data_IF_955946733886
#
_entry.id   IF_955946733886
#
_cell.length_a   1.000
_cell.length_b   1.000
_cell.length_c   1.000
_cell.angle_alpha   90.00
_cell.angle_beta   90.00
_cell.angle_gamma   90.00
#
_symmetry.space_group_name_H-M   'P 1'
#
loop_
_entity.id
_entity.type
_entity.pdbx_description
1 polymer ?
#
# COMPACT_ATOMS: atom_id res chain seq x y z
N UNK A 1 11.72 -7.54 3.48
CA UNK A 1 12.00 -6.93 2.25
C UNK A 1 13.82 -6.82 2.31
N UNK A 2 14.33 -6.99 1.15
CA UNK A 2 15.38 -7.30 0.92
C UNK A 2 16.18 -5.69 0.67
N UNK A 3 17.45 -6.25 0.38
CA UNK A 3 18.27 -4.62 -0.10
C UNK A 3 17.82 -4.68 -1.17
N UNK A 4 17.82 -5.40 -2.20
CA UNK A 4 17.69 -4.80 -4.01
C UNK A 4 15.96 -4.70 -3.68
N UNK A 5 15.22 -4.94 -3.09
CA UNK A 5 13.79 -3.97 -3.45
C UNK A 5 14.03 -2.97 -2.38
N UNK A 6 14.73 -2.13 -1.60
CA UNK A 6 15.07 -1.30 -1.25
C UNK A 6 15.66 0.16 -1.97
N UNK A 7 16.89 -0.84 -2.77
CA UNK A 7 17.07 0.22 -3.67
C UNK A 7 16.22 0.34 -4.96
N UNK A 8 15.36 -0.40 -5.24
CA UNK A 8 14.22 -0.41 -6.46
C UNK A 8 12.79 1.00 -5.61
N UNK A 9 12.64 0.57 -4.67
CA UNK A 9 11.75 1.92 -4.09
C UNK A 9 12.89 2.96 -3.92
N UNK A 10 14.44 3.33 -4.00
CA UNK A 10 14.34 4.72 -3.36
C UNK A 10 14.70 4.99 -5.15
N UNK A 11 14.81 4.05 -6.49
CA UNK A 11 15.31 4.72 -7.48
C UNK A 11 13.51 5.13 -7.85
N UNK A 12 12.60 4.40 -8.04
CA UNK A 12 11.28 4.29 -8.37
C UNK A 12 10.53 5.75 -7.42
N UNK A 13 10.95 5.99 -6.47
CA UNK A 13 10.02 7.43 -5.74
C UNK A 13 10.05 8.64 -6.74
N UNK A 14 10.83 9.12 -7.54
CA UNK A 14 10.99 10.25 -8.77
C UNK A 14 9.76 10.34 -9.33
N UNK A 15 9.04 9.26 -9.51
CA UNK A 15 8.04 8.54 -10.90
C UNK A 15 7.16 7.32 -10.24
N UNK A 16 6.83 7.10 -8.76
CA UNK A 16 6.17 6.19 -8.03
C UNK A 16 4.67 6.88 -8.46
N UNK A 17 4.10 7.98 -8.59
CA UNK A 17 3.05 8.64 -8.44
C UNK A 17 2.51 7.94 -10.00
N UNK A 18 3.31 8.24 -11.14
CA UNK A 18 2.73 8.31 -12.25
C UNK A 18 1.96 7.12 -12.89
N UNK A 19 2.19 5.44 -11.76
CA UNK A 19 1.09 4.32 -11.82
C UNK A 19 -0.24 4.92 -11.55
N UNK A 20 -0.62 5.44 -10.54
CA UNK A 20 -1.42 6.10 -9.76
C UNK A 20 -2.13 6.48 -11.11
N UNK A 21 -1.48 8.13 -11.76
CA UNK A 21 -1.75 9.27 -12.47
C UNK A 21 -2.38 8.72 -14.23
N UNK A 22 -1.82 7.63 -14.47
CA UNK A 22 -1.84 7.38 -15.41
C UNK A 22 -0.75 8.38 -16.83
N UNK A 23 0.41 8.45 -15.91
CA UNK A 23 1.39 9.42 -16.78
C UNK A 23 2.65 8.88 -16.42
N UNK A 24 3.97 9.27 -17.67
CA UNK A 24 5.24 8.59 -17.51
C UNK A 24 5.12 7.12 -18.26
N UNK A 25 5.85 6.16 -17.50
CA UNK A 25 5.84 4.69 -18.54
C UNK A 25 3.94 3.81 -18.37
N UNK A 26 3.06 4.95 -17.79
CA UNK A 26 1.80 4.45 -17.56
C UNK A 26 0.84 5.24 -18.58
N UNK A 27 1.22 6.23 -19.14
CA UNK A 27 0.03 7.12 -19.62
C UNK A 27 -0.21 6.20 -21.51
N UNK A 28 0.27 5.45 -21.99
CA UNK A 28 -0.10 4.28 -23.36
C UNK A 28 -0.79 3.53 -22.88
N UNK A 29 -0.97 3.26 -21.17
CA UNK A 29 -1.74 1.58 -21.01
C UNK A 29 -3.07 1.98 -20.98
N UNK A 30 -4.23 1.23 -21.62
CA UNK A 30 -5.38 1.32 -21.29
C UNK A 30 -5.90 0.54 -20.24
N UNK A 31 -6.48 1.54 -19.06
CA UNK A 31 -7.01 0.64 -18.19
C UNK A 31 -8.31 1.59 -18.05
N UNK A 32 -9.47 1.04 -18.57
CA UNK A 32 -11.27 1.46 -18.21
C UNK A 32 -11.17 1.65 -16.70
N UNK A 33 -11.71 2.63 -15.95
CA UNK A 33 -12.39 2.68 -14.98
C UNK A 33 -11.33 3.24 -13.87
N UNK A 34 -9.74 3.29 -14.32
CA UNK A 34 -8.95 3.58 -13.41
C UNK A 34 -8.90 4.40 -12.40
N UNK A 35 -9.02 5.92 -13.35
CA UNK A 35 -9.32 7.28 -12.39
C UNK A 35 -10.58 7.27 -11.57
N UNK A 36 -11.36 6.98 -11.83
CA UNK A 36 -12.44 6.54 -10.73
C UNK A 36 -12.33 5.58 -9.74
N UNK A 37 -11.48 4.46 -10.30
CA UNK A 37 -11.02 3.81 -8.44
C UNK A 37 -10.17 4.40 -8.45
N UNK A 38 -9.47 4.98 -8.75
CA UNK A 38 -8.28 5.50 -7.64
C UNK A 38 -8.88 7.21 -6.88
N UNK A 39 -9.64 7.73 -7.57
CA UNK A 39 -10.79 8.22 -6.51
C UNK A 39 -11.84 7.70 -5.56
N UNK A 40 -12.12 6.36 -6.01
CA UNK A 40 -12.65 5.67 -4.59
C UNK A 40 -12.03 5.26 -4.13
N UNK A 41 -10.66 5.14 -4.15
CA UNK A 41 -9.70 5.03 -2.72
C UNK A 41 -9.44 6.09 -1.91
N UNK A 42 -9.22 7.18 -2.66
CA UNK A 42 -8.88 8.63 -2.25
C UNK A 42 -10.11 9.07 -1.50
N UNK A 43 -11.04 8.52 -1.21
CA UNK A 43 -12.44 8.95 -1.08
C UNK A 43 -12.80 7.78 0.06
N UNK A 44 -12.62 6.50 0.11
CA UNK A 44 -12.89 5.36 0.85
C UNK A 44 -11.62 5.96 2.48
N UNK A 45 -10.26 5.95 1.45
CA UNK A 45 -9.56 6.74 3.18
C UNK A 45 -9.78 7.90 3.39
N UNK A 46 -10.43 8.75 3.05
CA UNK A 46 -10.54 9.99 3.59
C UNK A 46 -12.02 9.88 4.53
N UNK A 47 -12.78 8.79 4.19
CA UNK A 47 -14.02 8.55 4.56
C UNK A 47 -14.07 8.01 5.99
N UNK A 48 -12.91 7.58 6.66
CA UNK A 48 -12.72 6.71 7.83
C UNK A 48 -12.57 7.74 9.09
N UNK A 49 -13.12 7.37 9.83
CA UNK A 49 -13.48 7.86 11.11
C UNK A 49 -12.43 7.73 12.00
N UNK A 50 -11.29 7.63 12.57
CA UNK A 50 -9.90 6.88 12.59
C UNK A 50 -9.07 8.56 13.33
N UNK A 51 -8.85 8.77 14.80
CA UNK A 51 -8.02 9.21 15.55
C UNK A 51 -6.84 9.08 14.96
N UNK A 52 -6.31 8.24 15.04
CA UNK A 52 -4.91 7.84 14.96
C UNK A 52 -4.95 6.49 13.63
N UNK A 53 -3.85 6.98 13.15
CA UNK A 53 -3.44 5.98 11.50
C UNK A 53 -1.50 5.27 11.84
N UNK A 54 -1.49 4.82 11.58
CA UNK A 54 0.16 4.35 11.32
C UNK A 54 -0.31 3.78 9.63
N UNK A 55 -0.05 4.53 8.36
CA UNK A 55 0.20 3.44 7.13
C UNK A 55 1.54 2.92 7.02
N UNK A 56 1.50 1.93 7.13
CA UNK A 56 2.71 0.99 6.66
C UNK A 56 3.04 0.49 5.11
N UNK A 57 4.38 0.89 4.92
CA UNK A 57 4.86 0.98 3.51
C UNK A 57 4.13 2.30 2.59
N UNK A 58 3.64 3.42 3.41
CA UNK A 58 3.21 4.30 2.67
C UNK A 58 3.34 5.55 1.30
N UNK A 59 4.72 4.46 1.20
CA UNK A 59 5.80 5.07 -0.52
C UNK A 59 5.72 6.49 -0.07
N UNK A 60 5.54 7.45 -1.27
CA UNK A 60 5.26 9.10 -1.06
C UNK A 60 4.38 9.26 -0.71
N UNK A 61 3.21 8.99 0.05
CA UNK A 61 2.34 9.43 0.66
C UNK A 61 0.80 9.83 -0.41
N UNK A 62 0.54 9.10 -1.17
CA UNK A 62 0.04 9.31 -2.26
C UNK A 62 -1.23 9.04 -1.61
N UNK A 63 -1.98 8.21 -1.24
CA UNK A 63 -2.73 7.67 -0.25
C UNK A 63 -2.91 8.48 0.90
N UNK A 64 -1.90 8.22 1.80
CA UNK A 64 -1.82 9.10 3.09
C UNK A 64 -2.51 10.37 3.55
N UNK A 65 -1.89 11.10 2.82
CA UNK A 65 -2.65 12.43 2.84
C UNK A 65 -3.68 12.79 2.34
N UNK A 66 -4.43 11.44 2.25
CA UNK A 66 -6.10 11.42 2.46
C UNK A 66 -6.40 11.75 3.94
N UNK A 67 -5.80 10.70 4.31
CA UNK A 67 -6.70 9.87 5.92
C UNK A 67 -6.77 11.31 6.53
N UNK A 68 -7.66 11.64 7.22
CA UNK A 68 -7.62 12.70 8.84
C UNK A 68 -7.07 12.11 10.05
N UNK A 69 -7.25 12.71 10.77
CA UNK A 69 -6.80 12.61 11.80
C UNK A 69 -5.61 12.76 12.24
N UNK A 70 -4.90 11.98 13.59
CA UNK A 70 -3.07 11.61 13.36
C UNK A 70 -2.28 10.65 12.59
N UNK A 71 -1.74 10.93 11.62
CA UNK A 71 -1.04 10.14 11.08
C UNK A 71 0.27 10.02 11.21
N UNK A 72 0.86 8.34 11.04
CA UNK A 72 2.68 8.54 10.89
C UNK A 72 2.20 7.55 9.76
N UNK A 73 3.66 8.08 9.06
CA UNK A 73 3.87 6.99 7.72
C UNK A 73 4.75 6.57 7.89
N UNK A 74 5.02 5.01 7.55
CA UNK A 74 6.10 4.57 7.91
C UNK A 74 6.65 3.88 6.27
N UNK A 75 7.74 3.79 5.59
CA UNK A 75 8.00 3.05 4.96
C UNK A 75 10.04 2.90 5.33
N UNK A 76 10.32 2.31 4.07
CA UNK A 76 11.83 1.54 4.09
C UNK A 76 13.06 2.55 3.42
N UNK A 77 12.28 3.06 2.47
CA UNK A 77 12.43 3.68 1.24
C UNK A 77 12.59 5.02 2.02
N UNK A 78 13.67 5.78 1.92
CA UNK A 78 14.23 7.09 2.53
C UNK A 78 14.10 8.49 1.61
N UNK A 79 14.18 7.80 0.11
CA UNK A 79 13.55 8.70 -0.85
C UNK A 79 12.16 8.67 -1.07
N UNK A 80 11.02 7.91 -0.80
CA UNK A 80 9.67 8.08 -0.96
C UNK A 80 9.37 8.58 0.45
N UNK A 81 10.54 8.69 1.71
CA UNK A 81 9.93 9.33 2.56
C UNK A 81 10.25 10.72 2.64
N UNK A 82 10.70 11.17 1.90
CA UNK A 82 11.31 12.84 1.25
C UNK A 82 10.48 13.13 0.84
N UNK A 83 9.44 12.17 0.24
CA UNK A 83 7.97 12.89 -0.70
C UNK A 83 7.16 12.92 0.15
N UNK A 84 6.83 11.95 0.77
CA UNK A 84 5.57 11.60 2.05
C UNK A 84 5.96 12.92 2.87
N UNK A 85 7.16 13.11 3.23
CA UNK A 85 7.06 13.96 4.50
C UNK A 85 6.15 15.31 4.72
N UNK A 86 6.29 15.68 3.36
CA UNK A 86 5.58 16.83 2.68
C UNK A 86 4.08 16.78 2.44
N UNK A 87 3.58 15.64 2.59
CA UNK A 87 2.01 14.92 2.58
C UNK A 87 1.28 14.57 3.27
N UNK A 88 1.70 13.77 4.34
CA UNK A 88 1.15 13.13 5.50
C UNK A 88 1.04 13.93 6.40
N UNK A 89 -0.62 14.08 6.86
CA UNK A 89 -1.04 15.01 7.66
C UNK A 89 -0.07 15.08 8.88
N UNK A 90 0.60 16.26 9.59
CA UNK A 90 1.54 16.92 10.28
C UNK A 90 2.97 16.24 9.80
N UNK A 91 2.88 15.50 8.75
CA UNK A 91 4.68 15.51 8.73
C UNK A 91 5.73 14.10 9.13
N UNK A 92 4.75 13.79 9.79
CA UNK A 92 5.35 12.59 10.80
C UNK A 92 5.35 11.02 9.72
N UNK A 93 6.76 10.75 9.42
CA UNK A 93 7.57 9.87 8.63
C UNK A 93 8.28 9.07 9.54
N UNK A 94 8.27 7.92 9.73
CA UNK A 94 9.71 6.67 9.86
C UNK A 94 10.22 6.17 9.10
N UNK A 95 11.60 5.90 8.94
CA UNK A 95 12.10 4.69 8.59
C UNK A 95 11.82 3.40 9.24
N UNK A 96 11.43 2.05 8.87
CA UNK A 96 11.27 0.89 9.16
C UNK A 96 10.64 0.11 8.47
N UNK A 97 10.67 -1.15 9.16
CA UNK A 97 10.21 -2.64 8.71
C UNK A 97 9.17 -2.89 8.96
N UNK A 98 8.47 -3.07 7.81
CA UNK A 98 6.62 -3.51 8.19
C UNK A 98 6.44 -5.00 8.82
N UNK A 99 7.57 -6.01 8.76
CA UNK A 99 7.58 -7.01 9.06
C UNK A 99 8.00 -7.34 11.27
N UNK A 100 8.68 -5.87 11.25
CA UNK A 100 8.99 -5.52 12.89
C UNK A 100 8.81 -3.87 12.78
N UNK A 101 7.92 -3.73 13.30
CA UNK A 101 7.17 -2.22 13.63
C UNK A 101 7.63 -1.69 14.79
N UNK A 102 8.81 -0.43 14.92
CA UNK A 102 9.30 0.01 15.99
C UNK A 102 8.27 0.96 17.00
N UNK A 103 6.90 -0.13 16.90
CA UNK A 103 6.36 1.20 17.87
C UNK A 103 5.56 0.04 19.07
N UNK A 104 4.95 0.38 20.17
CA UNK A 104 4.62 -0.56 21.38
C UNK A 104 3.02 -1.26 20.78
N UNK A 105 2.48 -1.97 21.92
CA UNK A 105 1.29 -2.31 21.33
C UNK A 105 0.32 -1.33 21.32
N UNK A 106 -0.55 -1.33 20.54
CA UNK A 106 -2.29 -0.80 20.50
C UNK A 106 -1.71 0.90 20.61
N UNK A 107 -0.90 1.05 19.94
CA UNK A 107 -0.19 2.90 19.74
C UNK A 107 -1.26 3.04 18.76
N UNK A 108 -1.63 2.55 17.67
CA UNK A 108 -2.37 3.41 16.89
C UNK A 108 -4.26 2.58 16.88
N UNK A 109 -5.06 3.24 16.58
CA UNK A 109 -6.63 2.82 16.58
C UNK A 109 -6.47 2.03 15.32
N UNK A 110 -5.71 2.43 14.29
CA UNK A 110 -5.97 2.18 13.13
C UNK A 110 -4.18 1.55 12.27
N UNK A 111 -4.51 0.41 11.45
CA UNK A 111 -2.68 0.25 10.50
C UNK A 111 -3.47 0.14 9.85
N UNK A 112 -3.43 1.16 8.19
CA UNK A 112 -3.73 1.05 7.22
C UNK A 112 -2.25 0.55 6.13
N UNK A 113 -2.33 -0.40 4.95
CA UNK A 113 -1.52 -1.18 4.41
C UNK A 113 -1.90 -0.54 2.73
N UNK A 114 -1.38 0.20 2.02
CA UNK A 114 -1.99 0.07 0.57
C UNK A 114 -0.93 0.18 -0.65
N UNK A 115 -1.48 -1.12 -1.69
CA UNK A 115 -0.34 -1.80 -2.50
C UNK A 115 0.92 -2.44 -1.82
N UNK A 116 0.21 -2.94 -0.46
CA UNK A 116 2.13 -3.30 -0.38
C UNK A 116 2.25 -4.81 -0.02
N UNK A 117 0.74 -5.18 0.76
CA UNK A 117 0.55 -7.01 1.14
C UNK A 117 0.26 -7.59 0.21
N UNK A 118 0.74 -7.70 -1.13
CA UNK A 118 0.09 -8.41 -2.10
C UNK A 118 1.55 -8.49 -2.58
N UNK A 119 2.66 -7.86 -2.13
CA UNK A 119 4.10 -8.06 -2.47
C UNK A 119 4.43 -9.14 -1.23
N UNK A 120 4.07 -9.27 -0.19
CA UNK A 120 4.46 -10.32 0.67
C UNK A 120 3.84 -11.80 0.31
N UNK A 121 5.39 -12.53 0.69
CA UNK A 121 4.66 -14.26 0.49
C UNK A 121 3.53 -14.55 1.58
N UNK A 122 3.09 -15.40 1.60
CA UNK A 122 2.30 -15.77 2.83
C UNK A 122 2.76 -16.36 3.76
N UNK A 123 3.90 -16.27 3.86
CA UNK A 123 4.95 -16.06 5.28
C UNK A 123 4.63 -15.18 6.13
N UNK A 124 5.21 -13.96 5.17
CA UNK A 124 5.24 -12.64 5.40
C UNK A 124 4.33 -11.90 5.76
N UNK A 125 3.43 -12.59 5.04
CA UNK A 125 1.44 -12.10 4.79
C UNK A 125 0.92 -11.91 6.66
N UNK A 126 1.37 -13.34 7.12
CA UNK A 126 1.21 -13.74 8.87
C UNK A 126 1.66 -13.26 9.47
N UNK A 127 3.04 -12.80 9.07
CA UNK A 127 3.93 -12.13 9.62
C UNK A 127 3.50 -10.79 9.86
N UNK A 128 3.33 -10.02 8.95
CA UNK A 128 2.77 -9.01 8.93
C UNK A 128 1.80 -8.53 9.45
N UNK A 129 0.53 -9.63 9.75
CA UNK A 129 -0.73 -9.62 10.25
C UNK A 129 -0.51 -9.50 11.71
N UNK A 130 0.69 -10.27 11.98
CA UNK A 130 0.35 -10.47 13.45
C UNK A 130 1.26 -9.17 14.17
N UNK A 131 2.03 -8.67 13.21
CA UNK A 131 2.51 -7.07 13.63
C UNK A 131 0.67 -6.16 13.85
N UNK A 132 0.64 -6.32 12.71
CA UNK A 132 -0.33 -5.20 12.55
C UNK A 132 -1.73 -5.65 13.75
N UNK A 133 -1.50 -6.79 13.50
CA UNK A 133 -2.66 -6.92 15.32
C UNK A 133 -2.05 -6.65 16.70
N UNK A 134 -1.27 -6.67 16.20
CA UNK A 134 -0.13 -5.91 18.16
C UNK A 134 -0.36 -4.51 17.97
N UNK A 135 -0.59 -3.76 16.86
CA UNK A 135 -0.41 -2.35 17.39
C UNK A 135 -1.06 -1.56 16.79
N UNK A 136 -2.67 -2.21 16.13
CA UNK A 136 -4.03 -1.53 16.25
C UNK A 136 -4.99 -2.84 16.48
N UNK A 137 -6.39 -1.93 16.65
CA UNK A 137 -7.51 -3.05 16.22
C UNK A 137 -8.38 -2.87 15.46
N UNK A 138 -7.91 -2.09 14.43
CA UNK A 138 -8.50 -1.96 13.32
C UNK A 138 -7.63 -2.65 12.08
N UNK A 139 -7.34 -2.92 10.97
CA UNK A 139 -6.15 -3.15 10.08
C UNK A 139 -6.98 -2.99 8.87
N UNK A 140 -6.77 -1.74 7.86
CA UNK A 140 -7.06 -1.95 6.61
C UNK A 140 -5.77 -2.12 5.30
N UNK A 141 -6.01 -3.13 4.49
CA UNK A 141 -5.38 -3.59 3.55
C UNK A 141 -6.03 -2.83 2.04
N UNK A 142 -5.11 -2.23 1.35
CA UNK A 142 -5.87 -1.72 -0.18
C UNK A 142 -4.96 -2.63 -0.99
N UNK A 143 -5.35 -3.23 -1.59
CA UNK A 143 -4.51 -4.12 -2.89
C UNK A 143 -4.86 -4.01 -4.05
N UNK A 144 -4.16 -4.61 -5.37
CA UNK A 144 -4.85 -5.04 -7.10
C UNK A 144 -5.93 -6.26 -6.42
N UNK A 145 -6.40 -6.02 -7.47
CA UNK A 145 -7.59 -6.83 -7.40
C UNK A 145 -7.39 -7.97 -8.22
N UNK A 146 -7.48 -9.29 -8.23
CA UNK A 146 -7.77 -10.28 -9.52
C UNK A 146 -8.50 -9.96 -10.29
N UNK A 147 -7.80 -10.59 -11.70
CA UNK A 147 -8.92 -10.52 -12.49
C UNK A 147 -8.55 -11.51 -13.59
N UNK A 148 -9.35 -11.77 -14.61
CA UNK A 148 -9.11 -12.98 -15.65
C UNK A 148 -7.65 -12.77 -16.09
N UNK A 149 -7.18 -11.56 -16.96
CA UNK A 149 -6.15 -11.20 -17.37
C UNK A 149 -4.84 -11.41 -16.84
N UNK A 150 -5.06 -11.73 -15.62
CA UNK A 150 -3.67 -12.04 -14.35
C UNK A 150 -3.86 -13.25 -14.09
N UNK A 151 -2.22 -13.37 -13.95
CA UNK A 151 -1.95 -14.98 -12.87
C UNK A 151 -2.39 -14.23 -11.38
N UNK A 152 -3.24 -15.27 -10.23
CA UNK A 152 -3.33 -14.72 -8.92
C UNK A 152 -1.69 -14.48 -8.40
N UNK A 153 -0.85 -15.05 -8.77
CA UNK A 153 0.52 -14.26 -8.26
C UNK A 153 1.70 -14.87 -9.18
N UNK A 154 2.40 -13.84 -9.68
CA UNK A 154 3.64 -13.71 -10.16
C UNK A 154 4.75 -13.00 -10.22
N UNK A 155 5.88 -12.96 -10.48
CA UNK A 155 7.07 -12.15 -10.47
C UNK A 155 7.05 -11.20 -11.12
N UNK A 156 7.15 -10.40 -11.65
CA UNK A 156 6.94 -8.84 -12.31
C UNK A 156 8.26 -8.27 -12.91
N UNK A 157 8.55 -8.16 -13.96
CA UNK A 157 9.59 -7.02 -14.46
C UNK A 157 8.97 -5.84 -14.60
N UNK A 158 9.87 -4.96 -13.84
CA UNK A 158 9.47 -3.56 -13.57
C UNK A 158 10.49 -2.54 -13.87
N UNK A 159 9.80 -1.75 -15.10
CA UNK A 159 11.32 -0.98 -15.88
C UNK A 159 10.83 0.72 -15.25
N UNK A 160 12.26 1.05 -14.99
CA UNK A 160 12.20 2.92 -14.59
C UNK A 160 12.09 3.08 -15.42
N UNK A 161 12.15 4.61 -15.48
CA UNK A 161 12.24 5.78 -16.86
C UNK A 161 13.32 5.79 -16.76
N UNK A 162 14.57 5.36 -15.76
CA UNK A 162 16.03 5.24 -16.39
C UNK A 162 16.53 4.07 -17.06
N UNK A 163 15.54 3.06 -17.70
CA UNK A 163 15.79 1.88 -18.06
C UNK A 163 16.32 0.92 -17.31
N UNK A 164 16.56 0.87 -15.77
CA UNK A 164 16.77 0.12 -14.80
C UNK A 164 15.50 -0.91 -14.62
N UNK A 165 15.87 -2.14 -14.67
CA UNK A 165 15.11 -3.13 -14.10
C UNK A 165 15.09 -4.12 -12.85
N UNK A 166 13.78 -4.45 -12.51
CA UNK A 166 13.90 -5.02 -11.04
C UNK A 166 12.76 -5.96 -11.31
N UNK A 167 12.93 -6.95 -10.15
CA UNK A 167 11.67 -8.06 -10.41
C UNK A 167 10.75 -7.75 -8.90
N UNK A 168 9.76 -8.32 -8.92
CA UNK A 168 9.03 -7.67 -8.08
C UNK A 168 7.86 -8.77 -7.76
N UNK A 169 7.79 -9.76 -6.77
CA UNK A 169 6.55 -10.55 -6.67
C UNK A 169 5.26 -9.84 -6.25
N UNK A 170 4.46 -10.08 -6.81
CA UNK A 170 2.68 -9.52 -6.86
C UNK A 170 1.80 -10.57 -6.76
N UNK A 171 1.17 -10.25 -5.77
CA UNK A 171 -0.10 -11.10 -5.79
C UNK A 171 -1.48 -10.46 -6.10
N UNK A 172 -2.57 -10.93 -6.26
CA UNK A 172 -3.71 -9.95 -6.79
C UNK A 172 -4.78 -10.93 -5.83
N UNK A 173 -5.65 -9.90 -5.39
CA UNK A 173 -6.98 -10.83 -4.22
C UNK A 173 -8.07 -10.35 -5.41
N UNK A 174 -9.07 -11.41 -4.86
CA UNK A 174 -10.75 -11.17 -5.03
C UNK A 174 -10.72 -10.75 -3.35
N UNK A 175 -12.30 -9.93 -3.49
CA UNK A 175 -12.33 -9.38 -2.32
C UNK A 175 -12.59 -10.31 -0.95
N UNK A 176 -13.05 -11.63 -1.45
CA UNK A 176 -13.29 -12.66 -0.69
C UNK A 176 -12.36 -13.48 0.05
N UNK A 177 -10.82 -13.03 -0.82
CA UNK A 177 -9.91 -14.08 -0.56
C UNK A 177 -9.63 -13.09 0.42
N UNK A 178 -8.96 -11.69 0.45
CA UNK A 178 -8.55 -10.61 1.45
C UNK A 178 -9.46 -10.53 2.30
N UNK A 179 -10.84 -10.56 2.59
CA UNK A 179 -11.43 -10.62 3.84
C UNK A 179 -11.36 -11.72 4.57
N UNK A 180 -11.25 -13.11 3.91
CA UNK A 180 -11.08 -14.16 4.56
C UNK A 180 -9.27 -14.10 5.30
N UNK A 181 -8.33 -13.95 4.64
CA UNK A 181 -6.94 -13.62 4.64
C UNK A 181 -7.39 -12.45 6.19
N UNK A 182 -7.47 -11.61 6.22
CA UNK A 182 -8.13 -10.51 7.09
C UNK A 182 -8.66 -10.87 8.53
N UNK A 183 -9.38 -12.52 8.67
CA UNK A 183 -10.21 -13.00 9.46
C UNK A 183 -11.85 -12.28 9.34
N UNK A 184 -12.26 -12.46 8.23
CA UNK A 184 -13.54 -12.25 7.89
C UNK A 184 -13.75 -10.60 7.55
N UNK A 185 -12.76 -9.64 6.94
CA UNK A 185 -12.97 -8.35 7.11
C UNK A 185 -14.33 -8.00 6.77
N UNK A 186 -14.63 -6.65 6.60
CA UNK A 186 -16.03 -5.58 5.59
C UNK A 186 -14.66 -5.38 4.31
N UNK A 187 -15.29 -5.96 3.51
CA UNK A 187 -15.14 -5.09 2.18
C UNK A 187 -15.36 -3.95 2.10
N UNK A 188 -14.88 -2.91 2.11
CA UNK A 188 -14.88 -1.43 1.70
C UNK A 188 -15.07 -0.94 -0.07
N UNK A 189 -14.30 -1.94 -0.93
CA UNK A 189 -14.30 -1.68 -2.30
C UNK A 189 -13.78 -2.75 -2.75
N UNK A 190 -14.67 -2.93 -3.85
CA UNK A 190 -13.98 -3.77 -4.86
C UNK A 190 -14.64 -3.79 -6.49
N UNK A 191 -13.30 -2.79 -7.01
CA UNK A 191 -13.05 -2.96 -7.88
C UNK A 191 -13.14 -3.51 -9.28
N UNK A 192 -12.59 -3.55 -10.10
CA UNK A 192 -11.45 -3.86 -11.40
C UNK A 192 -10.28 -3.64 -11.31
N UNK A 193 -9.48 -3.28 -10.47
CA UNK A 193 -8.35 -2.72 -10.63
C UNK A 193 -7.97 -2.76 -9.07
N UNK A 194 -8.53 -2.61 -7.70
CA UNK A 194 -8.56 -2.67 -6.59
C UNK A 194 -9.41 -3.15 -5.97
N UNK A 195 -8.93 -3.74 -4.44
CA UNK A 195 -10.03 -4.25 -3.32
C UNK A 195 -9.62 -3.55 -2.38
N UNK A 196 -10.43 -3.40 -1.19
CA UNK A 196 -10.10 -2.42 0.17
C UNK A 196 -10.81 -3.58 0.90
N UNK A 197 -10.20 -3.96 2.30
CA UNK A 197 -11.24 -4.37 3.03
C UNK A 197 -10.75 -4.28 4.29
N UNK A 198 -11.54 -3.97 5.68
CA UNK A 198 -10.94 -3.79 7.25
C UNK A 198 -11.56 -4.67 7.71
N UNK A 199 -10.63 -4.74 9.04
CA UNK A 199 -11.00 -5.69 10.12
C UNK A 199 -11.09 -4.85 11.30
#
# INVERSE_FOLDING_TARGET
MTEAERIYYDRRAPEYDDWYLGAGLFAARVRPGWHEEVEALRTCVRSLSIRSVLDVACGTGFLTQHVAGRVVGLDQSMAMLRIARGRVPGGRVAQGDALRLPFRAGAFECLMACHFYGHLDQAMRARFLAEARRLSQRVLIVDAAWRDEVQPEEVQERVLQDGSRYTVYKRYFTPEQLAAELGGARVLHAGRWFVAAMV
#
